data_IF_574496140013
#
_entry.id   IF_574496140013
#
_cell.length_a   1.000
_cell.length_b   1.000
_cell.length_c   1.000
_cell.angle_alpha   90.00
_cell.angle_beta   90.00
_cell.angle_gamma   90.00
#
_symmetry.space_group_name_H-M   'P 1'
#
loop_
_entity.id
_entity.type
_entity.pdbx_description
1 polymer ?
#
# COMPACT_ATOMS: atom_id res chain seq x y z
N UNK A 1 22.32 27.82 -20.43
CA UNK A 1 20.81 26.82 -20.47
C UNK A 1 21.26 25.55 -19.65
N UNK A 2 22.70 24.55 -19.84
CA UNK A 2 22.96 23.28 -18.90
C UNK A 2 22.43 23.26 -18.03
N UNK A 3 22.61 24.24 -17.39
CA UNK A 3 22.82 24.43 -15.41
C UNK A 3 21.40 24.14 -14.85
N UNK A 4 20.30 25.22 -15.93
CA UNK A 4 19.03 24.85 -15.93
C UNK A 4 18.40 23.82 -15.97
N UNK A 5 18.74 23.03 -17.41
CA UNK A 5 18.47 21.79 -17.14
C UNK A 5 19.02 20.72 -16.02
N UNK A 6 20.17 20.91 -15.59
CA UNK A 6 20.23 20.02 -14.51
C UNK A 6 19.66 20.36 -13.37
N UNK A 7 19.68 21.56 -13.01
CA UNK A 7 18.49 21.91 -11.59
C UNK A 7 17.29 21.12 -11.90
N UNK A 8 16.91 21.37 -12.92
CA UNK A 8 15.20 20.90 -13.05
C UNK A 8 14.88 19.26 -13.22
N UNK A 9 16.01 18.19 -13.63
CA UNK A 9 16.35 17.13 -13.83
C UNK A 9 16.66 16.31 -12.10
N UNK A 10 17.78 17.34 -11.55
CA UNK A 10 17.02 16.66 -10.54
C UNK A 10 16.43 16.87 -9.29
N UNK A 11 15.40 18.39 -9.26
CA UNK A 11 14.21 18.52 -8.84
C UNK A 11 12.95 17.59 -9.10
N UNK A 12 13.10 16.68 -10.00
CA UNK A 12 12.19 16.10 -10.44
C UNK A 12 12.65 14.49 -10.34
N UNK A 13 14.22 13.92 -9.73
CA UNK A 13 14.27 12.94 -9.70
C UNK A 13 14.06 12.96 -7.79
N UNK A 14 14.13 14.20 -6.86
CA UNK A 14 14.54 14.36 -5.47
C UNK A 14 12.55 13.77 -5.42
N UNK A 15 11.49 14.22 -6.36
CA UNK A 15 9.94 14.42 -6.06
C UNK A 15 9.78 12.83 -6.09
N UNK A 16 10.27 12.10 -6.95
CA UNK A 16 10.04 11.04 -7.35
C UNK A 16 10.26 9.71 -5.55
N UNK A 17 11.09 9.72 -4.67
CA UNK A 17 11.70 9.08 -4.27
C UNK A 17 10.19 8.79 -2.72
N UNK A 18 9.16 9.96 -2.73
CA UNK A 18 8.38 9.43 -1.41
C UNK A 18 7.27 9.18 -2.11
N UNK A 19 7.07 8.66 -3.04
CA UNK A 19 4.89 8.47 -3.38
C UNK A 19 5.06 6.99 -2.88
N UNK A 20 5.97 6.03 -1.99
CA UNK A 20 5.88 4.75 -1.34
C UNK A 20 5.63 4.52 0.00
N UNK A 21 4.87 5.29 0.67
CA UNK A 21 4.02 5.44 2.03
C UNK A 21 2.76 4.88 1.79
N UNK A 22 2.05 4.18 1.11
CA UNK A 22 1.08 3.55 1.14
C UNK A 22 0.87 3.02 3.02
N UNK A 23 -0.02 3.44 3.43
CA UNK A 23 -0.34 3.19 5.11
C UNK A 23 -0.80 1.77 4.55
N UNK A 24 -0.43 0.59 5.58
CA UNK A 24 -1.26 -0.37 5.54
C UNK A 24 -2.92 -0.23 6.35
N UNK A 25 -3.86 0.42 5.75
CA UNK A 25 -5.34 0.07 6.10
C UNK A 25 -5.39 -1.03 6.20
N UNK A 26 -6.32 -1.18 7.10
CA UNK A 26 -7.30 -2.45 7.30
C UNK A 26 -8.30 -2.68 6.61
N UNK A 27 -8.50 -3.37 5.98
CA UNK A 27 -9.49 -3.57 5.06
C UNK A 27 -11.17 -3.59 5.79
N UNK A 28 -11.80 -3.09 5.27
CA UNK A 28 -13.06 -3.15 5.90
C UNK A 28 -14.34 -4.07 5.25
N UNK A 29 -15.35 -4.43 5.75
CA UNK A 29 -16.50 -5.19 5.49
C UNK A 29 -16.82 -4.61 4.47
N UNK A 30 -17.36 -2.87 4.20
CA UNK A 30 -18.01 -2.18 3.45
C UNK A 30 -17.53 -2.07 2.58
N UNK A 31 -15.55 -2.19 1.93
CA UNK A 31 -15.17 -1.88 0.58
C UNK A 31 -15.56 -3.51 0.32
N UNK A 32 -15.04 -4.32 0.41
CA UNK A 32 -15.28 -5.37 -0.01
C UNK A 32 -16.48 -5.86 -0.61
N UNK A 33 -17.61 -5.51 -0.08
CA UNK A 33 -19.16 -5.18 -0.15
C UNK A 33 -19.06 -4.42 -1.48
N UNK A 34 -18.67 -3.25 -1.68
CA UNK A 34 -18.25 -2.06 -2.42
C UNK A 34 -17.70 -2.78 -3.94
N UNK A 35 -16.67 -3.62 -3.82
CA UNK A 35 -16.45 -4.37 -4.51
C UNK A 35 -16.92 -5.42 -5.00
N UNK A 36 -18.09 -6.01 -4.61
CA UNK A 36 -19.11 -7.36 -5.48
C UNK A 36 -18.20 -8.48 -4.68
N UNK A 37 -17.52 -8.30 -3.70
CA UNK A 37 -16.32 -9.31 -3.29
C UNK A 37 -16.72 -10.03 -1.82
N UNK A 38 -16.22 -11.08 -1.46
CA UNK A 38 -16.69 -11.64 -0.22
C UNK A 38 -15.59 -11.24 0.88
N UNK A 39 -16.05 -10.58 2.12
CA UNK A 39 -14.97 -10.17 3.39
C UNK A 39 -14.47 -11.00 3.89
N UNK A 40 -13.13 -11.65 3.83
CA UNK A 40 -12.55 -13.08 4.60
C UNK A 40 -11.92 -11.96 5.88
N UNK A 41 -11.46 -13.47 6.30
CA UNK A 41 -10.44 -12.87 7.97
C UNK A 41 -9.53 -14.38 7.65
N UNK A 42 -8.15 -14.33 7.85
CA UNK A 42 -7.31 -15.32 7.86
C UNK A 42 -6.07 -15.35 9.10
N UNK A 43 -5.85 -15.94 9.48
CA UNK A 43 -4.69 -15.76 10.85
C UNK A 43 -3.33 -16.13 10.26
N UNK A 44 -2.74 -15.18 9.49
CA UNK A 44 -0.92 -15.27 9.42
C UNK A 44 -0.12 -14.56 10.13
N UNK A 45 1.11 -15.24 9.96
CA UNK A 45 2.46 -14.86 10.58
C UNK A 45 2.78 -13.39 10.19
N UNK A 46 3.22 -12.53 11.19
CA UNK A 46 3.66 -11.37 10.93
C UNK A 46 5.31 -11.98 11.06
N UNK A 47 5.81 -11.80 9.69
CA UNK A 47 7.19 -11.82 10.05
C UNK A 47 8.27 -10.76 10.68
N UNK A 48 7.65 -10.07 10.65
CA UNK A 48 8.41 -8.65 11.16
C UNK A 48 8.02 -8.86 12.55
N UNK A 49 7.50 -8.83 13.21
CA UNK A 49 6.94 -9.65 14.65
C UNK A 49 7.10 -10.96 15.30
N UNK A 50 7.32 -12.07 14.59
CA UNK A 50 7.20 -13.19 14.79
C UNK A 50 5.33 -13.43 15.58
N UNK A 51 4.80 -12.99 15.45
CA UNK A 51 3.42 -13.37 15.94
C UNK A 51 2.62 -13.30 15.02
N UNK A 52 1.10 -14.24 15.29
CA UNK A 52 0.18 -14.23 14.56
C UNK A 52 -0.55 -13.09 14.83
N UNK A 53 -1.04 -12.61 13.58
CA UNK A 53 -2.10 -11.79 13.21
C UNK A 53 -3.44 -12.10 12.66
N UNK A 54 -4.41 -11.65 12.81
CA UNK A 54 -5.85 -11.61 11.58
C UNK A 54 -5.49 -10.74 10.90
N UNK A 55 -6.02 -10.88 9.46
CA UNK A 55 -5.49 -10.63 8.48
C UNK A 55 -6.95 -10.56 7.81
N UNK A 56 -7.67 -9.32 7.52
CA UNK A 56 -8.98 -9.02 6.75
C UNK A 56 -8.61 -9.06 5.25
N UNK A 57 -9.11 -9.38 4.32
CA UNK A 57 -9.28 -9.68 2.85
C UNK A 57 -10.46 -9.80 2.13
N UNK A 58 -10.31 -9.15 1.08
CA UNK A 58 -11.77 -9.83 0.28
C UNK A 58 -11.65 -10.21 -1.16
N UNK A 59 -12.06 -11.44 -1.40
CA UNK A 59 -11.78 -12.31 -1.78
C UNK A 59 -13.17 -12.97 -2.97
N UNK A 60 -12.76 -13.26 -4.26
CA UNK A 60 -13.96 -13.06 -5.95
C UNK A 60 -14.76 -14.96 -4.67
N UNK A 61 -15.81 -15.37 -5.16
CA UNK A 61 -16.54 -16.72 -4.73
C UNK A 61 -15.88 -17.63 -5.83
#
# INVERSE_FOLDING_TARGET
>A
MKNLFLTIVSFVFCSLIFVSCASSEEITREECKALGLEFKKEKVLNYRTGKYEIRSFCKEN
#
